data_IF_999403706825
#
_entry.id   IF_999403706825
#
_cell.length_a   1.000
_cell.length_b   1.000
_cell.length_c   1.000
_cell.angle_alpha   90.00
_cell.angle_beta   90.00
_cell.angle_gamma   90.00
#
_symmetry.space_group_name_H-M   'P 1'
#
loop_
_entity.id
_entity.type
_entity.pdbx_description
1 polymer ?
#
# COMPACT_ATOMS: atom_id res chain seq x y z
N UNK A 1 -16.87 2.97 -5.86
CA UNK A 1 -16.38 4.00 -5.57
C UNK A 1 -15.17 3.23 -4.02
N UNK A 2 -13.96 3.91 -4.66
CA UNK A 2 -12.82 3.30 -3.79
C UNK A 2 -13.00 4.29 -2.03
N UNK A 3 -12.88 3.76 -1.56
CA UNK A 3 -13.08 4.36 -0.13
C UNK A 3 -11.72 3.93 0.58
N UNK A 4 -11.00 4.83 1.07
CA UNK A 4 -9.56 4.83 2.38
C UNK A 4 -9.65 3.60 2.72
N UNK A 5 -10.56 2.84 3.45
CA UNK A 5 -10.45 1.19 3.69
C UNK A 5 -10.05 0.59 3.16
N UNK A 6 -10.22 -0.10 1.64
CA UNK A 6 -9.84 -0.61 0.43
C UNK A 6 -8.89 -0.75 -0.60
N UNK A 7 -8.60 1.22 0.14
CA UNK A 7 -7.07 1.80 -0.48
C UNK A 7 -6.15 0.77 0.21
N UNK A 8 -6.16 0.68 1.79
CA UNK A 8 -5.49 0.56 2.92
C UNK A 8 -5.61 -1.43 2.82
N UNK A 9 -6.72 -1.66 2.18
CA UNK A 9 -6.45 -3.24 2.16
C UNK A 9 -5.82 -3.73 0.93
N UNK A 10 -6.06 -3.53 0.02
CA UNK A 10 -4.69 -3.38 -1.54
C UNK A 10 -3.81 -3.29 -1.49
N UNK A 11 -3.53 -2.14 -0.34
CA UNK A 11 -1.87 -2.24 -0.30
C UNK A 11 -0.63 -3.06 0.51
N UNK A 12 -2.18 -3.68 1.77
CA UNK A 12 -1.60 -4.86 2.34
C UNK A 12 -2.07 -5.74 1.84
N UNK A 13 -2.97 -6.74 1.55
CA UNK A 13 -2.91 -7.22 0.55
C UNK A 13 -1.80 -7.72 -0.61
N UNK A 14 -1.11 -6.50 -1.34
CA UNK A 14 -0.15 -6.47 -1.94
C UNK A 14 1.59 -6.64 -1.27
N UNK A 15 1.29 -6.09 0.13
CA UNK A 15 2.70 -6.30 0.52
C UNK A 15 3.00 -7.84 1.35
N UNK A 16 1.75 -8.19 1.29
CA UNK A 16 1.74 -9.96 1.45
C UNK A 16 1.80 -10.58 0.76
N UNK A 17 1.36 -10.32 -0.71
CA UNK A 17 1.58 -11.30 -2.05
C UNK A 17 3.09 -11.16 -2.52
N UNK A 18 3.31 -10.04 -1.83
CA UNK A 18 5.29 -9.79 -2.75
C UNK A 18 6.27 -9.49 -1.49
N UNK A 19 5.27 -9.88 -0.15
CA UNK A 19 6.32 -9.87 0.88
C UNK A 19 7.07 -8.35 1.26
N UNK A 20 7.13 -7.63 0.55
CA UNK A 20 8.01 -6.16 0.81
C UNK A 20 6.94 -5.09 0.27
N UNK A 21 7.47 -4.01 0.42
CA UNK A 21 6.71 -3.05 0.42
C UNK A 21 6.64 -2.60 -1.32
N UNK A 22 5.50 -1.95 -1.55
CA UNK A 22 5.18 -1.71 -3.07
C UNK A 22 5.65 -0.02 -3.15
N UNK A 23 6.50 0.35 -4.37
CA UNK A 23 7.71 1.36 -4.17
C UNK A 23 6.22 1.64 -5.36
N UNK A 24 6.45 3.37 -5.82
CA UNK A 24 5.55 3.89 -6.70
C UNK A 24 5.42 3.15 -8.10
N UNK A 25 6.80 2.58 -8.29
CA UNK A 25 6.87 2.42 -9.56
C UNK A 25 6.35 0.79 -9.85
N UNK A 26 6.06 0.20 -8.90
CA UNK A 26 5.82 -1.34 -9.07
C UNK A 26 4.22 -1.14 -9.26
N UNK A 27 3.63 0.13 -8.25
CA UNK A 27 2.19 0.24 -8.26
C UNK A 27 1.47 0.47 -9.36
N UNK A 28 2.57 1.63 -10.22
CA UNK A 28 2.44 2.16 -11.74
C UNK A 28 2.54 1.09 -12.70
N UNK A 29 2.99 0.17 -12.59
CA UNK A 29 2.97 -1.03 -13.12
C UNK A 29 2.21 -2.12 -13.15
N UNK A 30 1.19 -2.13 -11.88
CA UNK A 30 0.40 -3.41 -11.73
C UNK A 30 -1.11 -2.82 -11.77
N UNK A 31 -1.47 -3.68 -13.01
CA UNK A 31 -2.81 -3.32 -13.29
C UNK A 31 -3.81 -3.91 -12.16
N UNK A 32 -3.37 -5.19 -11.05
CA UNK A 32 -4.76 -4.60 -10.21
C UNK A 32 -4.44 -4.15 -9.02
N UNK A 33 -3.53 -2.85 -8.54
CA UNK A 33 -3.85 -2.21 -7.93
C UNK A 33 -3.88 -1.16 -8.18
N UNK A 34 -5.18 -0.33 -7.46
CA UNK A 34 -5.17 1.39 -7.81
C UNK A 34 -4.30 1.89 -8.09
N UNK A 35 -4.15 3.10 -9.34
CA UNK A 35 -3.03 3.86 -9.44
C UNK A 35 -2.60 5.26 -8.26
N UNK A 36 -1.36 5.46 -7.91
CA UNK A 36 -0.73 6.40 -7.20
C UNK A 36 -2.07 7.31 -7.17
N UNK A 37 -2.43 8.39 -8.18
CA UNK A 37 -3.02 9.13 -8.20
C UNK A 37 -4.81 8.99 -7.20
N UNK A 38 -4.73 7.94 -7.13
CA UNK A 38 -6.20 7.34 -6.07
C UNK A 38 -5.78 7.30 -5.21
N UNK A 39 -4.75 6.97 -4.27
CA UNK A 39 -3.64 7.11 -3.42
C UNK A 39 -3.74 8.50 -3.06
N UNK A 40 -2.89 9.15 -3.36
CA UNK A 40 -2.82 10.80 -3.73
C UNK A 40 -4.11 11.23 -3.16
N UNK A 41 -5.00 11.30 -4.16
CA UNK A 41 -6.54 11.73 -3.80
C UNK A 41 -7.23 11.79 -2.51
N UNK A 42 -6.90 10.19 -2.02
CA UNK A 42 -7.70 10.14 -0.98
C UNK A 42 -6.97 10.07 0.42
N UNK A 43 -5.67 10.51 0.47
CA UNK A 43 -4.28 10.51 1.64
C UNK A 43 -3.28 11.63 1.55
N UNK A 44 -3.81 12.45 0.37
CA UNK A 44 -2.78 13.38 0.06
C UNK A 44 -1.41 13.20 -0.34
N UNK A 45 -0.72 12.11 0.06
CA UNK A 45 0.20 11.52 -0.55
C UNK A 45 0.77 9.89 -0.59
N UNK A 46 1.78 9.58 -1.97
CA UNK A 46 1.90 8.10 -1.31
C UNK A 46 2.56 7.92 -0.14
N UNK A 47 3.58 8.41 0.43
CA UNK A 47 4.39 8.44 1.42
C UNK A 47 2.74 8.01 2.77
N UNK A 48 1.96 9.05 2.78
CA UNK A 48 0.73 9.00 3.78
C UNK A 48 0.09 7.62 3.91
N UNK A 49 -0.28 7.13 2.74
CA UNK A 49 -0.77 6.18 2.35
C UNK A 49 -0.17 4.77 2.66
N UNK A 50 0.84 4.76 2.72
CA UNK A 50 2.15 3.42 3.32
C UNK A 50 1.71 3.98 4.86
N UNK A 51 1.82 5.15 5.34
CA UNK A 51 2.02 5.01 6.69
C UNK A 51 0.89 4.56 7.46
N UNK A 52 -0.37 4.86 6.59
CA UNK A 52 -2.02 4.39 6.99
C UNK A 52 -2.31 3.22 6.90
N UNK A 53 -1.56 2.82 5.90
CA UNK A 53 -1.16 1.08 6.08
C UNK A 53 -0.75 0.47 6.94
N UNK A 54 0.12 0.83 7.86
CA UNK A 54 0.76 0.69 9.10
C UNK A 54 1.78 -0.33 8.06
N UNK A 55 2.32 0.93 7.35
CA UNK A 55 3.57 0.48 6.37
C UNK A 55 5.18 1.21 6.90
N UNK A 56 5.22 1.61 7.87
CA UNK A 56 6.47 2.05 8.36
C UNK A 56 7.88 1.80 7.19
N UNK A 57 8.36 3.24 6.82
CA UNK A 57 8.95 3.40 5.66
C UNK A 57 10.74 2.70 6.43
N UNK A 58 10.82 2.75 7.04
CA UNK A 58 11.91 2.01 7.72
C UNK A 58 12.10 0.79 8.28
N UNK A 59 13.01 -0.16 7.07
CA UNK A 59 13.56 -1.39 8.00
C UNK A 59 12.67 -2.62 8.69
N UNK A 60 11.57 -1.95 9.26
CA UNK A 60 11.10 -3.03 10.60
C UNK A 60 9.61 -3.57 9.73
N UNK A 61 9.48 -4.26 9.43
CA UNK A 61 8.46 -5.44 9.70
C UNK A 61 7.05 -4.48 9.28
N UNK A 62 6.18 -4.74 8.63
CA UNK A 62 4.90 -4.20 7.79
C UNK A 62 4.77 -5.52 9.15
N UNK A 63 3.48 -5.45 10.53
CA UNK A 63 3.28 -6.93 10.89
C UNK A 63 2.68 -7.53 10.06
N UNK A 64 2.10 -6.70 8.96
CA UNK A 64 0.95 -7.49 7.87
C UNK A 64 2.14 -8.63 6.75
N UNK A 65 2.90 -8.70 7.24
CA UNK A 65 4.22 -10.30 6.39
C UNK A 65 4.26 -11.53 8.02
N UNK A 66 3.71 -11.09 8.93
CA UNK A 66 3.43 -12.27 9.72
C UNK A 66 2.56 -13.05 9.55
N UNK A 67 2.92 -13.84 8.98
CA UNK A 67 1.62 -15.31 8.69
C UNK A 67 1.12 -16.01 10.09
N UNK A 68 0.02 -15.88 10.01
CA UNK A 68 -0.63 -17.70 10.28
C UNK A 68 -1.37 -17.69 9.03
#
# INVERSE_FOLDING_TARGET
MYTRRILLSRLKEWAHSYQKLPTAKEILKDPNIPTLSIYVRHFGNWNESLRKAGCLIKRLLCPLVMKH
#
